data_IF_210254075325
#
_entry.id   IF_210254075325
#
_cell.length_a   1.000
_cell.length_b   1.000
_cell.length_c   1.000
_cell.angle_alpha   90.00
_cell.angle_beta   90.00
_cell.angle_gamma   90.00
#
_symmetry.space_group_name_H-M   'P 1'
#
loop_
_entity.id
_entity.type
_entity.pdbx_description
1 polymer ?
#
# COMPACT_ATOMS: atom_id res chain seq x y z
N UNK A 1 -21.53 11.43 41.26
CA UNK A 1 -22.41 11.62 40.41
C UNK A 1 -23.29 10.33 40.46
N UNK A 2 -23.92 9.64 39.99
CA UNK A 2 -24.62 8.50 40.20
C UNK A 2 -25.02 8.03 38.78
N UNK A 3 -24.26 7.35 38.37
CA UNK A 3 -24.19 6.92 36.81
C UNK A 3 -25.70 5.68 36.96
N UNK A 4 -26.59 6.14 36.19
CA UNK A 4 -27.86 5.49 35.59
C UNK A 4 -27.85 4.20 34.74
N UNK A 5 -28.02 2.85 35.41
CA UNK A 5 -27.79 1.76 34.92
C UNK A 5 -28.60 1.26 33.75
N UNK A 6 -29.58 2.22 33.53
CA UNK A 6 -30.40 1.99 32.70
C UNK A 6 -29.94 2.33 31.12
N UNK A 7 -28.75 2.47 30.71
CA UNK A 7 -28.48 2.38 28.89
C UNK A 7 -27.37 0.85 28.60
N UNK A 8 -28.26 0.11 29.20
CA UNK A 8 -28.36 -1.11 28.56
C UNK A 8 -28.90 -1.70 26.73
N UNK A 9 -28.16 -1.34 25.74
CA UNK A 9 -28.37 -1.09 24.72
C UNK A 9 -29.11 -2.00 24.30
N UNK A 10 -30.40 -2.07 24.17
CA UNK A 10 -31.30 -3.42 23.61
C UNK A 10 -31.19 -3.60 22.48
N UNK A 11 -31.25 -5.25 22.36
CA UNK A 11 -30.64 -5.78 20.97
C UNK A 11 -31.81 -5.21 19.97
N UNK A 12 -32.92 -4.71 20.34
CA UNK A 12 -33.95 -4.53 19.31
C UNK A 12 -34.17 -2.92 19.30
N UNK A 13 -32.84 -1.71 19.46
CA UNK A 13 -32.45 -0.95 19.12
C UNK A 13 -31.98 -0.64 18.04
N UNK A 14 -33.47 0.14 16.71
CA UNK A 14 -32.90 0.57 15.56
C UNK A 14 -31.60 1.20 15.21
N UNK A 15 -31.08 2.06 16.14
CA UNK A 15 -29.53 2.94 15.49
C UNK A 15 -28.35 1.82 16.18
N UNK A 16 -28.56 0.69 16.76
CA UNK A 16 -28.08 -0.28 16.98
C UNK A 16 -27.77 -1.32 16.02
N UNK A 17 -28.91 -1.27 15.57
CA UNK A 17 -28.89 -2.78 14.30
C UNK A 17 -28.40 -1.92 13.12
N UNK A 18 -29.23 -0.66 12.55
CA UNK A 18 -28.29 0.27 11.71
C UNK A 18 -26.60 0.22 11.61
N UNK A 19 -26.02 0.39 12.96
CA UNK A 19 -24.78 0.71 12.94
C UNK A 19 -23.65 -0.50 12.94
N UNK A 20 -24.36 -1.84 13.32
CA UNK A 20 -23.70 -3.21 13.15
C UNK A 20 -24.13 -3.71 11.74
N UNK A 21 -25.17 -3.43 10.94
CA UNK A 21 -25.20 -3.55 9.26
C UNK A 21 -24.23 -2.52 8.86
N UNK A 22 -24.08 -1.07 9.07
CA UNK A 22 -22.90 -0.47 7.97
C UNK A 22 -21.65 -0.87 8.59
N UNK A 23 -21.44 -1.68 10.07
CA UNK A 23 -19.73 -1.93 9.91
C UNK A 23 -19.81 -3.01 9.39
N UNK A 24 -20.47 -4.17 9.07
CA UNK A 24 -20.46 -5.22 8.45
C UNK A 24 -20.19 -5.55 6.93
N UNK A 25 -21.06 -3.81 6.52
CA UNK A 25 -20.93 -3.45 5.14
C UNK A 25 -19.61 -2.83 5.12
N UNK A 26 -18.60 -2.15 5.89
CA UNK A 26 -17.68 -1.37 5.58
C UNK A 26 -16.59 -2.56 6.27
N UNK A 27 -16.86 -3.40 6.87
CA UNK A 27 -15.53 -4.95 6.62
C UNK A 27 -15.75 -5.67 5.67
N UNK A 28 -17.13 -5.85 4.95
CA UNK A 28 -17.00 -6.58 3.62
C UNK A 28 -16.29 -6.15 2.79
N UNK A 29 -16.67 -4.81 2.67
CA UNK A 29 -15.51 -3.67 1.52
C UNK A 29 -14.67 -4.16 1.47
N UNK A 30 -13.78 -3.61 2.71
CA UNK A 30 -12.53 -3.73 2.90
C UNK A 30 -11.92 -4.61 2.76
N UNK A 31 -12.36 -5.74 2.96
CA UNK A 31 -12.16 -7.10 2.44
C UNK A 31 -12.01 -7.61 1.63
N UNK A 32 -12.74 -7.72 0.55
CA UNK A 32 -13.08 -7.16 -1.09
C UNK A 32 -11.86 -6.30 -1.80
N UNK A 33 -12.09 -4.67 -1.36
CA UNK A 33 -10.82 -3.82 -1.89
C UNK A 33 -9.49 -4.64 -1.82
N UNK A 34 -9.07 -5.65 -0.51
CA UNK A 34 -7.46 -5.47 -0.21
C UNK A 34 -7.11 -7.03 -0.88
N UNK A 35 -8.83 -7.52 -1.69
CA UNK A 35 -7.99 -9.27 -2.10
C UNK A 35 -8.31 -9.04 -3.38
N UNK A 36 -8.93 -8.12 -4.17
CA UNK A 36 -9.45 -7.76 -5.55
C UNK A 36 -9.14 -6.25 -6.41
N UNK A 37 -8.64 -5.74 -5.44
CA UNK A 37 -8.87 -3.86 -5.47
C UNK A 37 -9.83 -3.31 -5.37
N UNK A 38 -10.03 -1.94 -5.49
CA UNK A 38 -11.10 -1.52 -5.50
C UNK A 38 -11.64 -1.32 -6.65
N UNK A 39 -11.19 -1.51 -7.80
CA UNK A 39 -11.54 -0.93 -9.19
C UNK A 39 -12.16 -2.13 -9.75
N UNK A 40 -11.92 -3.15 -9.19
CA UNK A 40 -12.50 -4.53 -9.73
C UNK A 40 -13.49 -5.37 -8.69
N UNK A 41 -13.77 -4.51 -7.63
CA UNK A 41 -14.88 -5.14 -6.82
C UNK A 41 -15.90 -4.07 -7.01
N UNK A 42 -17.64 -4.46 -7.14
CA UNK A 42 -18.77 -3.44 -7.60
C UNK A 42 -18.95 -3.38 -6.32
N UNK A 43 -20.27 -2.53 -5.98
CA UNK A 43 -21.20 -2.87 -4.89
C UNK A 43 -22.29 -3.89 -4.85
N UNK A 44 -22.46 -4.65 -6.40
CA UNK A 44 -23.07 -5.78 -6.78
C UNK A 44 -22.66 -7.08 -5.72
N UNK A 45 -21.19 -6.89 -6.11
CA UNK A 45 -20.18 -8.42 -5.20
C UNK A 45 -20.33 -7.88 -3.98
N UNK A 46 -20.17 -7.06 -3.17
CA UNK A 46 -20.80 -6.80 -1.65
C UNK A 46 -21.65 -7.23 -1.31
N UNK A 47 -22.55 -6.69 -2.34
CA UNK A 47 -24.18 -6.71 -1.76
C UNK A 47 -24.46 -8.43 -1.56
N UNK A 48 -23.99 -9.21 -2.93
CA UNK A 48 -23.76 -10.59 -2.69
C UNK A 48 -23.07 -11.04 -1.71
N UNK A 49 -21.89 -10.79 -1.42
CA UNK A 49 -21.10 -11.49 -0.56
C UNK A 49 -21.69 -11.29 1.00
N UNK A 50 -22.76 -10.27 1.19
CA UNK A 50 -23.48 -10.35 2.63
C UNK A 50 -24.66 -10.79 2.46
N UNK A 51 -24.99 -11.51 1.73
CA UNK A 51 -27.07 -11.82 1.58
C UNK A 51 -27.54 -11.02 1.17
N UNK A 52 -26.92 -9.38 1.00
CA UNK A 52 -27.89 -8.52 0.70
C UNK A 52 -28.54 -8.20 -0.70
N UNK A 53 -29.63 -7.51 -1.05
CA UNK A 53 -29.84 -6.81 -1.80
C UNK A 53 -29.48 -5.83 -2.39
N UNK A 54 -29.02 -5.10 -3.41
CA UNK A 54 -28.52 -4.25 -4.24
C UNK A 54 -29.21 -2.74 -3.38
N UNK A 55 -30.35 -2.77 -3.73
CA UNK A 55 -31.22 -2.18 -3.04
C UNK A 55 -31.37 -2.04 -1.21
N UNK A 56 -31.13 -3.31 -0.61
CA UNK A 56 -30.44 -2.81 0.76
C UNK A 56 -29.09 -2.38 0.92
N UNK A 57 -28.15 -2.39 0.04
CA UNK A 57 -26.89 -1.80 0.10
C UNK A 57 -26.81 -0.30 0.01
N UNK A 58 -27.71 0.21 -1.63
CA UNK A 58 -27.97 2.20 -1.50
C UNK A 58 -28.54 2.08 -0.67
N UNK A 59 -29.08 2.09 0.92
CA UNK A 59 -29.62 2.04 1.65
C UNK A 59 -28.56 2.73 2.69
N UNK A 60 -27.41 2.22 2.57
CA UNK A 60 -26.21 2.71 3.57
C UNK A 60 -25.20 3.21 2.65
N UNK A 61 -24.83 3.13 1.72
CA UNK A 61 -23.71 3.70 0.77
C UNK A 61 -24.50 4.02 -0.43
N UNK A 62 -24.81 5.36 -1.00
CA UNK A 62 -25.14 5.61 -2.69
C UNK A 62 -24.14 5.27 -3.56
N UNK A 63 -22.63 5.64 -3.58
CA UNK A 63 -21.71 5.25 -4.94
C UNK A 63 -20.44 4.45 -4.09
N UNK A 64 -19.98 3.91 -5.31
CA UNK A 64 -18.67 3.14 -4.46
C UNK A 64 -17.48 4.47 -3.94
N UNK A 65 -17.55 4.97 -4.65
CA UNK A 65 -16.34 6.60 -4.14
C UNK A 65 -16.96 6.65 -2.82
N UNK A 66 -18.20 6.98 -2.38
CA UNK A 66 -18.47 6.83 -1.15
C UNK A 66 -18.05 5.51 0.00
N UNK A 67 -18.08 4.34 -0.17
CA UNK A 67 -17.90 3.32 0.29
C UNK A 67 -16.21 3.02 0.54
N UNK A 68 -15.77 3.40 -0.53
CA UNK A 68 -14.10 3.65 -0.75
C UNK A 68 -13.48 4.55 0.77
N UNK A 69 -14.09 6.20 0.50
CA UNK A 69 -14.03 7.08 1.60
C UNK A 69 -14.77 6.77 3.02
N UNK A 70 -15.54 5.82 3.43
CA UNK A 70 -16.24 5.60 4.70
C UNK A 70 -14.72 4.29 5.51
N UNK A 71 -14.58 3.45 4.20
CA UNK A 71 -13.45 2.48 4.56
C UNK A 71 -12.35 3.05 4.49
N UNK A 72 -11.73 4.33 4.43
CA UNK A 72 -10.58 4.41 4.44
C UNK A 72 -10.97 5.57 5.80
N UNK A 73 -11.72 5.99 5.77
CA UNK A 73 -12.42 6.66 7.06
C UNK A 73 -11.77 5.63 8.36
N UNK A 74 -12.41 4.76 8.44
CA UNK A 74 -12.49 3.66 9.34
C UNK A 74 -11.25 3.45 9.48
N UNK A 75 -10.29 3.03 8.90
CA UNK A 75 -8.83 2.30 8.73
C UNK A 75 -7.97 3.66 9.64
N UNK A 76 -8.02 5.05 8.87
CA UNK A 76 -7.45 5.70 9.73
C UNK A 76 -7.84 6.18 10.79
N UNK A 77 -9.25 5.91 11.62
CA UNK A 77 -9.24 5.98 12.98
C UNK A 77 -9.11 5.18 13.54
N UNK A 78 -8.84 3.52 13.00
CA UNK A 78 -8.61 2.62 14.09
C UNK A 78 -7.00 2.94 13.91
N UNK A 79 -5.85 3.23 13.05
CA UNK A 79 -4.33 3.62 13.17
C UNK A 79 -4.71 4.65 13.97
N UNK A 80 -5.35 6.04 14.04
CA UNK A 80 -5.03 6.61 15.35
C UNK A 80 -5.51 6.30 16.85
N UNK A 81 -6.45 5.34 16.95
CA UNK A 81 -6.40 4.95 17.76
C UNK A 81 -5.40 3.68 18.30
N UNK A 82 -4.73 3.12 17.06
CA UNK A 82 -3.57 2.31 18.04
C UNK A 82 -2.37 3.03 18.40
N UNK A 83 -2.41 4.66 17.65
CA UNK A 83 -1.04 5.82 17.89
C UNK A 83 -2.06 6.41 19.34
N UNK A 84 -2.74 6.36 19.92
CA UNK A 84 -3.21 6.91 20.69
C UNK A 84 -2.74 5.64 21.94
N UNK A 85 -2.77 4.48 21.72
CA UNK A 85 -2.73 3.33 22.93
C UNK A 85 -1.13 3.11 22.87
N UNK A 86 -0.55 3.13 22.08
CA UNK A 86 1.35 2.92 22.33
C UNK A 86 1.68 4.11 22.99
N UNK A 87 1.39 5.47 22.63
CA UNK A 87 1.81 6.67 23.25
C UNK A 87 1.66 6.74 24.78
N UNK A 88 0.13 5.88 24.94
CA UNK A 88 -0.23 5.96 26.59
C UNK A 88 0.96 4.24 27.16
N UNK A 89 0.74 3.77 26.78
CA UNK A 89 1.37 2.18 27.04
C UNK A 89 2.73 2.42 26.88
N UNK A 90 3.86 3.20 25.97
CA UNK A 90 5.36 2.80 25.95
C UNK A 90 5.41 4.56 25.86
N UNK A 91 6.62 4.20 26.91
CA UNK A 91 7.64 5.40 26.83
C UNK A 91 8.98 5.58 25.64
N UNK A 92 9.41 4.65 24.62
CA UNK A 92 10.42 4.46 24.28
C UNK A 92 9.86 4.11 22.89
N UNK A 93 10.79 5.15 21.79
CA UNK A 93 10.40 5.22 20.57
C UNK A 93 10.12 3.65 19.61
N UNK A 94 10.95 2.64 20.02
CA UNK A 94 11.26 1.38 19.63
C UNK A 94 9.96 0.55 20.13
N UNK A 95 9.57 0.98 21.51
CA UNK A 95 8.91 0.62 21.97
C UNK A 95 6.90 0.57 21.42
N UNK A 96 6.97 1.77 21.19
CA UNK A 96 5.79 2.08 20.08
C UNK A 96 5.55 2.28 18.94
N UNK A 97 6.78 2.16 18.48
CA UNK A 97 6.66 1.61 16.70
C UNK A 97 6.44 -0.58 17.01
N UNK A 98 6.97 -0.96 17.55
CA UNK A 98 6.81 -2.50 17.69
C UNK A 98 5.25 -2.55 17.91
N UNK A 99 4.92 -1.88 19.23
CA UNK A 99 3.25 -1.98 19.77
C UNK A 99 2.52 -1.44 18.57
N UNK A 100 2.50 -0.47 17.55
CA UNK A 100 1.74 0.25 16.74
C UNK A 100 1.63 -1.33 15.22
N UNK A 101 3.02 -1.98 15.39
CA UNK A 101 3.16 -2.77 14.38
C UNK A 101 2.31 -4.35 15.47
N UNK A 102 2.43 -4.73 16.45
CA UNK A 102 1.62 -5.67 17.26
C UNK A 102 0.14 -5.37 17.07
N UNK A 103 -0.27 -3.96 17.36
CA UNK A 103 -1.85 -4.04 17.01
C UNK A 103 -2.53 -3.87 15.88
N UNK A 104 -1.46 -3.36 14.74
CA UNK A 104 -2.19 -3.77 13.31
C UNK A 104 -1.99 -5.31 13.22
N UNK A 105 -1.38 -5.63 13.44
CA UNK A 105 -1.16 -7.43 13.24
C UNK A 105 -2.65 -8.23 14.17
N UNK A 106 -2.55 -7.87 15.33
CA UNK A 106 -3.57 -8.31 16.11
C UNK A 106 -4.98 -8.38 15.10
N UNK A 107 -4.98 -6.95 15.22
CA UNK A 107 -6.04 -5.75 14.69
C UNK A 107 -6.92 -7.28 13.24
N UNK A 108 -5.60 -7.75 12.46
CA UNK A 108 -5.63 -8.03 11.07
C UNK A 108 -6.23 -9.59 11.51
N UNK A 109 -5.83 -10.00 12.28
CA UNK A 109 -5.86 -11.33 13.18
C UNK A 109 -7.47 -11.31 13.94
N UNK A 110 -8.03 -10.59 14.10
CA UNK A 110 -9.05 -10.50 14.85
C UNK A 110 -10.62 -10.28 13.61
N UNK A 111 -10.11 -9.49 12.83
CA UNK A 111 -10.93 -9.42 11.84
C UNK A 111 -10.89 -10.81 10.96
N UNK A 112 -10.10 -11.49 10.49
CA UNK A 112 -10.21 -12.90 10.00
C UNK A 112 -10.66 -13.96 11.00
N UNK A 113 -11.01 -13.51 12.21
CA UNK A 113 -11.64 -14.41 13.38
C UNK A 113 -12.97 -13.88 13.25
N UNK A 114 -13.91 -12.76 13.05
CA UNK A 114 -14.46 -11.97 13.03
C UNK A 114 -15.01 -11.42 14.29
N UNK A 115 -13.72 -11.26 14.88
CA UNK A 115 -14.49 -10.25 16.37
C UNK A 115 -13.80 -9.00 16.32
N UNK A 116 -13.76 -8.56 15.37
CA UNK A 116 -13.27 -7.16 14.95
C UNK A 116 -13.75 -7.02 13.44
N UNK A 117 -13.43 -5.41 12.51
CA UNK A 117 -13.75 -5.02 10.92
C UNK A 117 -12.36 -5.28 10.88
N UNK A 118 -12.60 -5.87 9.09
CA UNK A 118 -11.25 -5.40 8.97
C UNK A 118 -10.64 -4.25 7.79
N UNK A 119 -9.81 -3.82 7.72
CA UNK A 119 -9.31 -2.38 7.64
C UNK A 119 -9.54 -2.21 6.16
N UNK A 120 -9.23 -1.10 5.38
CA UNK A 120 -8.88 -1.02 3.84
C UNK A 120 -7.36 -0.90 3.98
N UNK A 121 -6.94 -1.21 3.25
CA UNK A 121 -5.36 -0.75 2.40
C UNK A 121 -5.11 0.66 1.81
N UNK A 122 -4.67 1.60 2.45
CA UNK A 122 -4.80 2.86 1.67
C UNK A 122 -4.19 3.33 0.78
N UNK A 123 -3.90 2.28 -0.64
CA UNK A 123 -3.28 2.26 -1.76
C UNK A 123 -3.59 3.19 -2.61
N UNK A 124 -5.16 3.55 -2.55
CA UNK A 124 -5.90 4.09 -4.12
C UNK A 124 -6.92 5.76 -3.18
N UNK A 125 -6.04 6.10 -2.43
CA UNK A 125 -6.61 7.44 -1.95
C UNK A 125 -6.42 8.45 -2.99
N UNK A 126 -6.05 8.64 -4.22
CA UNK A 126 -6.39 9.35 -5.56
C UNK A 126 -6.98 9.18 -5.85
N UNK A 127 -8.34 7.45 -5.75
CA UNK A 127 -9.29 7.28 -6.27
C UNK A 127 -10.64 8.05 -5.94
N UNK A 128 -10.14 9.07 -4.52
CA UNK A 128 -11.27 9.93 -4.26
C UNK A 128 -10.77 11.50 -5.02
N UNK A 129 -12.19 12.02 -4.76
CA UNK A 129 -11.95 13.47 -5.32
C UNK A 129 -12.75 14.32 -3.96
N UNK A 130 -12.67 15.72 -4.62
CA UNK A 130 -12.57 16.99 -4.15
C UNK A 130 -12.64 17.28 -2.64
N UNK A 131 -13.24 16.72 -1.67
CA UNK A 131 -13.57 16.87 -0.36
C UNK A 131 -13.01 15.71 0.18
N UNK A 132 -13.59 14.60 0.07
CA UNK A 132 -13.40 13.03 0.89
C UNK A 132 -12.14 12.95 0.54
N UNK A 133 -10.89 13.40 -0.54
CA UNK A 133 -9.91 13.09 -1.15
C UNK A 133 -9.16 13.95 0.29
N UNK A 134 -9.08 15.30 -0.13
CA UNK A 134 -9.06 16.35 1.06
C UNK A 134 -9.19 15.90 2.60
N UNK A 135 -9.66 15.09 2.90
CA UNK A 135 -10.04 14.90 4.46
C UNK A 135 -9.02 13.25 4.66
N UNK A 136 -9.24 12.64 3.42
CA UNK A 136 -8.51 11.41 4.13
C UNK A 136 -7.22 11.84 3.89
N UNK A 137 -6.94 12.57 2.96
CA UNK A 137 -5.23 13.15 3.05
C UNK A 137 -5.25 13.74 4.08
N UNK A 138 -5.68 14.49 4.69
CA UNK A 138 -5.64 15.21 6.05
C UNK A 138 -5.52 14.22 6.92
N UNK A 139 -6.16 13.44 7.56
CA UNK A 139 -6.01 12.31 8.72
C UNK A 139 -4.53 11.35 8.28
N UNK A 140 -4.28 11.00 7.20
CA UNK A 140 -3.44 10.51 6.71
C UNK A 140 -1.73 11.14 6.69
N UNK A 141 -1.65 12.51 6.62
CA UNK A 141 -1.12 12.70 6.67
C UNK A 141 -1.01 13.26 8.31
N UNK A 142 -1.59 13.25 9.09
CA UNK A 142 -1.58 13.80 10.93
C UNK A 142 -0.87 12.06 11.24
N UNK A 143 -1.51 11.21 10.90
CA UNK A 143 -1.11 9.90 11.28
C UNK A 143 0.66 9.75 10.90
N UNK A 144 1.00 10.15 9.40
CA UNK A 144 2.31 9.95 9.52
C UNK A 144 3.13 11.22 10.06
N UNK A 145 2.42 12.26 10.25
CA UNK A 145 3.20 13.03 11.07
C UNK A 145 3.14 12.31 12.90
N UNK A 146 2.32 12.10 13.10
CA UNK A 146 3.04 11.10 14.73
C UNK A 146 3.64 10.06 14.58
N UNK A 147 3.32 9.02 13.63
CA UNK A 147 4.49 8.01 13.32
C UNK A 147 6.02 8.49 13.17
N UNK A 148 6.30 9.63 12.65
CA UNK A 148 7.41 10.39 12.37
C UNK A 148 7.90 11.23 13.74
N UNK A 149 7.32 11.44 14.31
CA UNK A 149 7.10 12.41 15.68
C UNK A 149 8.15 11.12 16.70
N UNK A 150 7.59 9.48 16.59
CA UNK A 150 8.32 8.83 17.70
C UNK A 150 9.72 8.22 16.89
N UNK A 151 10.64 8.51 15.62
CA UNK A 151 11.99 8.74 15.45
C UNK A 151 12.25 9.89 15.78
N UNK A 152 11.91 11.16 15.70
CA UNK A 152 12.21 12.45 16.39
C UNK A 152 12.70 12.13 17.97
N UNK A 153 11.53 12.09 18.31
CA UNK A 153 11.66 11.80 19.70
C UNK A 153 12.62 10.33 20.07
N UNK A 154 12.62 9.86 19.74
CA UNK A 154 14.12 8.73 19.73
C UNK A 154 15.45 9.25 19.26
N UNK A 155 15.52 9.96 18.33
CA UNK A 155 16.81 10.54 17.56
C UNK A 155 17.03 12.04 18.61
N UNK A 156 15.74 12.25 19.55
CA UNK A 156 16.76 13.66 20.53
C UNK A 156 16.71 12.81 21.84
N UNK A 157 16.08 11.94 22.29
CA UNK A 157 16.88 10.62 23.37
C UNK A 157 18.20 10.16 23.32
N UNK A 158 18.96 9.56 22.05
CA UNK A 158 19.44 8.62 22.25
C UNK A 158 19.21 7.81 21.66
N UNK A 159 18.40 7.12 21.66
CA UNK A 159 17.44 5.42 21.53
C UNK A 159 17.57 5.31 20.10
N UNK A 160 17.72 6.35 19.17
CA UNK A 160 17.51 6.16 17.85
C UNK A 160 19.33 7.33 17.08
N UNK A 161 19.78 6.51 16.09
CA UNK A 161 20.87 6.84 15.77
C UNK A 161 20.26 7.73 14.81
N UNK A 162 20.86 8.88 13.78
CA UNK A 162 20.31 9.52 12.58
C UNK A 162 20.13 9.17 11.63
N UNK A 163 18.92 9.48 11.38
CA UNK A 163 18.89 8.93 9.87
C UNK A 163 17.55 10.39 9.46
N UNK A 164 17.03 9.89 7.52
CA UNK A 164 16.11 10.58 7.48
C UNK A 164 14.79 9.99 8.02
N UNK A 165 13.90 10.62 8.83
CA UNK A 165 12.50 10.35 9.36
C UNK A 165 11.82 10.36 8.57
N UNK A 166 11.60 10.76 7.78
CA UNK A 166 10.15 10.56 6.49
C UNK A 166 10.57 9.04 5.75
N UNK A 167 11.88 8.89 5.41
CA UNK A 167 12.08 7.67 4.68
C UNK A 167 11.80 6.73 5.86
N UNK A 168 11.94 6.54 6.85
CA UNK A 168 12.15 5.73 7.82
C UNK A 168 10.03 5.31 7.79
N UNK A 169 9.44 6.65 8.45
CA UNK A 169 8.26 6.98 8.37
C UNK A 169 7.71 5.88 7.34
N UNK A 170 8.07 6.40 6.00
CA UNK A 170 7.30 5.72 4.43
C UNK A 170 7.66 3.74 4.86
N UNK A 171 8.68 3.25 5.37
CA UNK A 171 9.16 2.29 5.43
C UNK A 171 7.91 1.52 6.23
N UNK A 172 7.59 2.03 7.41
CA UNK A 172 6.96 1.81 8.50
C UNK A 172 5.23 1.39 7.69
N UNK A 173 5.04 2.84 7.05
CA UNK A 173 4.07 3.08 6.75
C UNK A 173 3.30 2.04 5.43
N UNK A 174 4.55 1.78 4.51
CA UNK A 174 4.44 0.56 3.65
C UNK A 174 4.53 -0.74 3.96
N UNK A 175 4.99 -1.18 4.82
CA UNK A 175 5.28 -1.90 5.77
C UNK A 175 3.58 -2.80 5.93
N UNK A 176 3.16 -1.73 6.65
CA UNK A 176 1.50 -1.99 7.37
C UNK A 176 0.67 -2.15 5.90
N UNK A 177 0.94 -1.13 5.12
CA UNK A 177 0.06 -1.69 3.95
C UNK A 177 0.24 -2.41 3.20
N UNK A 178 1.31 -2.67 2.71
CA UNK A 178 1.97 -4.02 2.37
C UNK A 178 0.93 -5.30 2.77
N UNK A 179 1.16 -5.43 4.14
CA UNK A 179 0.78 -6.10 4.93
C UNK A 179 -0.51 -7.38 4.22
N UNK A 180 -1.48 -6.31 3.80
CA UNK A 180 -2.75 -6.72 4.08
C UNK A 180 -2.56 -7.59 2.22
N UNK A 181 -1.74 -8.00 1.62
CA UNK A 181 -1.62 -8.40 0.54
C UNK A 181 -0.99 -10.32 1.12
N UNK A 182 0.29 -10.16 1.93
CA UNK A 182 0.60 -11.73 2.13
C UNK A 182 0.39 -12.10 3.75
N UNK A 183 -0.28 -11.06 4.60
CA UNK A 183 -0.84 -11.72 5.87
C UNK A 183 -1.64 -12.79 5.70
N UNK A 184 -2.33 -12.82 4.28
CA UNK A 184 -3.79 -13.77 4.14
C UNK A 184 -2.80 -15.25 3.78
N UNK A 185 -1.46 -15.22 3.70
CA UNK A 185 -0.77 -16.75 3.66
C UNK A 185 0.12 -16.96 4.23
N UNK A 186 0.08 -16.50 5.48
CA UNK A 186 0.75 -16.58 7.01
C UNK A 186 -0.32 -17.72 7.95
N UNK A 187 0.38 -18.63 8.36
CA UNK A 187 -0.50 -19.28 9.35
C UNK A 187 -0.74 -18.19 10.26
N UNK A 188 -2.50 -18.50 11.34
CA UNK A 188 -3.16 -17.57 11.90
C UNK A 188 -1.80 -17.56 13.69
N UNK A 189 -1.25 -18.89 13.99
CA UNK A 189 -0.06 -19.07 15.13
C UNK A 189 0.80 -18.34 14.96
N UNK A 190 1.32 -17.97 13.19
CA UNK A 190 2.48 -17.50 13.28
C UNK A 190 2.52 -16.03 13.01
N UNK A 191 1.28 -14.94 13.46
CA UNK A 191 1.04 -14.13 13.06
C UNK A 191 1.66 -13.05 14.33
N UNK A 192 1.71 -13.64 15.50
CA UNK A 192 2.14 -12.78 16.15
C UNK A 192 4.14 -12.99 16.64
N UNK A 193 4.68 -14.11 15.92
CA UNK A 193 6.10 -14.02 15.76
C UNK A 193 6.59 -12.86 14.33
N UNK A 194 5.47 -13.05 13.25
CA UNK A 194 6.03 -12.74 12.36
C UNK A 194 5.99 -10.92 12.87
N UNK A 195 4.62 -10.73 13.20
CA UNK A 195 4.75 -8.86 14.33
C UNK A 195 6.19 -8.69 14.60
N UNK A 196 6.53 -9.63 15.72
CA UNK A 196 7.95 -9.75 16.39
C UNK A 196 9.35 -9.23 15.62
N UNK A 197 9.10 -10.18 14.62
CA UNK A 197 10.54 -10.25 13.40
C UNK A 197 10.43 -9.06 12.84
N UNK A 198 8.87 -8.56 11.81
CA UNK A 198 9.20 -7.15 11.38
C UNK A 198 9.13 -5.90 12.40
N UNK A 199 9.11 -5.78 13.25
CA UNK A 199 9.81 -5.51 14.68
C UNK A 199 11.23 -4.69 14.72
N UNK A 200 11.89 -6.16 14.32
CA UNK A 200 13.20 -6.31 15.20
C UNK A 200 13.85 -6.13 13.59
N UNK A 201 13.45 -6.51 12.43
CA UNK A 201 13.85 -5.79 11.35
C UNK A 201 14.28 -4.38 11.31
N UNK A 202 12.95 -3.85 11.44
CA UNK A 202 12.76 -2.17 11.80
C UNK A 202 13.74 -1.45 12.64
N UNK A 203 13.95 -2.19 14.09
CA UNK A 203 14.70 -1.86 14.91
C UNK A 203 16.13 -1.68 14.78
N UNK A 204 16.22 -3.12 14.25
CA UNK A 204 18.07 -3.67 14.11
C UNK A 204 18.77 -3.27 12.48
N UNK A 205 17.57 -3.19 11.66
CA UNK A 205 17.83 -4.02 10.70
C UNK A 205 17.99 -5.29 10.05
N UNK A 206 18.90 -5.49 9.09
CA UNK A 206 18.98 -6.59 8.43
C UNK A 206 20.46 -7.30 8.61
N UNK A 207 21.32 -6.56 8.82
CA UNK A 207 22.98 -6.66 9.22
C UNK A 207 22.86 -7.46 10.61
N UNK A 208 24.07 -8.06 10.55
CA UNK A 208 24.39 -8.83 11.91
C UNK A 208 25.13 -7.77 12.76
N UNK A 209 25.21 -7.48 14.27
CA UNK A 209 25.40 -6.83 15.21
C UNK A 209 26.60 -6.39 14.89
N UNK A 210 27.63 -6.62 14.16
CA UNK A 210 29.34 -6.48 14.02
C UNK A 210 29.40 -5.78 12.91
N UNK A 211 28.65 -6.18 11.74
CA UNK A 211 28.51 -5.31 10.82
C UNK A 211 28.61 -4.02 10.17
N UNK A 212 29.57 -3.50 9.19
CA UNK A 212 28.83 -2.18 8.52
C UNK A 212 28.83 -2.08 7.59
N UNK A 213 27.95 -1.57 7.41
CA UNK A 213 27.28 -1.34 5.45
C UNK A 213 27.80 -0.17 5.43
N UNK A 214 28.43 -0.14 4.37
CA UNK A 214 29.10 0.53 3.67
C UNK A 214 28.33 0.59 1.79
N UNK A 215 27.31 1.81 1.92
CA UNK A 215 26.55 1.92 0.55
C UNK A 215 27.41 2.02 -0.63
N UNK A 216 27.27 1.53 -1.26
CA UNK A 216 28.01 1.58 -2.75
C UNK A 216 27.72 2.47 -3.32
N UNK A 217 28.77 2.84 -4.36
CA UNK A 217 28.39 4.12 -5.20
C UNK A 217 27.33 3.86 -5.99
N UNK A 218 26.04 4.91 -5.52
CA UNK A 218 25.38 4.86 -6.45
C UNK A 218 25.54 5.02 -8.20
N UNK A 219 26.15 4.16 -9.19
CA UNK A 219 26.10 4.15 -10.34
C UNK A 219 25.46 4.55 -10.94
N UNK A 220 24.60 5.63 -11.22
CA UNK A 220 23.52 5.95 -12.38
C UNK A 220 23.99 4.73 -13.75
N UNK A 221 23.04 4.19 -14.03
CA UNK A 221 22.75 2.93 -15.33
C UNK A 221 22.95 4.18 -16.24
N UNK A 222 23.94 4.58 -17.34
CA UNK A 222 24.28 4.90 -18.14
C UNK A 222 23.45 4.34 -19.16
N UNK A 223 22.31 4.53 -19.19
CA UNK A 223 21.67 3.72 -20.31
C UNK A 223 23.06 4.43 -21.69
N UNK A 224 23.36 3.20 -21.72
CA UNK A 224 24.45 3.01 -22.47
C UNK A 224 24.26 3.46 -24.72
N UNK A 225 23.81 5.00 -24.57
CA UNK A 225 24.08 5.27 -25.81
C UNK A 225 25.46 5.10 -26.27
N UNK A 226 25.22 4.02 -27.09
CA UNK A 226 26.13 2.89 -28.48
C UNK A 226 26.26 3.73 -29.07
N UNK A 227 26.80 5.14 -29.14
CA UNK A 227 27.36 5.87 -30.40
C UNK A 227 27.61 5.18 -31.96
N UNK A 228 27.38 3.75 -31.71
CA UNK A 228 28.10 2.58 -32.96
C UNK A 228 27.62 1.91 -33.53
N UNK A 229 26.38 1.70 -33.20
CA UNK A 229 25.27 0.67 -33.70
C UNK A 229 24.07 0.86 -34.27
N UNK A 230 24.42 2.17 -35.10
CA UNK A 230 23.44 2.99 -35.68
C UNK A 230 23.03 1.96 -36.86
N UNK A 231 23.57 0.98 -37.51
CA UNK A 231 23.17 0.14 -38.46
C UNK A 231 22.61 -1.28 -38.46
N UNK A 232 22.82 -1.52 -36.93
CA UNK A 232 22.45 -2.69 -36.52
C UNK A 232 20.46 -2.54 -35.94
N UNK A 233 19.95 -3.23 -37.28
CA UNK A 233 18.50 -2.89 -37.21
C UNK A 233 17.71 -3.82 -35.98
N UNK A 234 18.23 -4.81 -35.53
CA UNK A 234 17.92 -5.51 -34.15
C UNK A 234 18.25 -4.72 -33.01
N UNK A 235 19.44 -3.82 -32.92
CA UNK A 235 19.39 -3.16 -31.70
C UNK A 235 18.86 -2.08 -31.83
N UNK A 236 18.26 -1.15 -32.66
CA UNK A 236 17.35 -0.22 -33.20
C UNK A 236 15.90 -0.67 -32.53
N UNK A 237 15.68 -2.19 -32.94
CA UNK A 237 14.29 -2.34 -32.44
C UNK A 237 14.08 -2.28 -31.38
N UNK A 238 15.46 -2.80 -30.35
CA UNK A 238 15.71 -2.74 -28.64
C UNK A 238 15.39 -1.62 -28.36
N UNK A 239 16.57 -0.36 -28.84
CA UNK A 239 15.90 0.61 -28.08
C UNK A 239 14.44 1.22 -28.12
N UNK A 240 14.22 0.97 -29.44
CA UNK A 240 12.02 1.49 -29.42
C UNK A 240 11.48 0.83 -28.05
N UNK A 241 11.52 -0.66 -28.71
CA UNK A 241 10.68 -1.39 -27.47
C UNK A 241 11.00 -1.11 -26.36
N UNK A 242 12.19 -0.65 -25.35
CA UNK A 242 12.83 -0.55 -24.49
C UNK A 242 11.94 1.15 -24.36
N UNK A 243 12.04 2.05 -24.81
CA UNK A 243 11.44 3.73 -25.17
C UNK A 243 9.81 3.22 -24.88
N UNK A 244 9.45 2.36 -25.44
CA UNK A 244 8.11 2.31 -25.32
C UNK A 244 7.47 1.63 -23.58
N UNK A 245 8.02 0.74 -23.30
CA UNK A 245 8.40 -0.30 -22.00
C UNK A 245 8.54 1.02 -20.89
N UNK A 246 9.55 1.58 -20.99
CA UNK A 246 10.01 2.99 -20.11
C UNK A 246 8.30 4.06 -20.13
N UNK A 247 8.15 3.93 -21.24
CA UNK A 247 7.28 5.56 -21.42
C UNK A 247 5.42 4.77 -21.09
N UNK A 248 5.14 3.51 -21.23
CA UNK A 248 4.46 2.83 -21.25
C UNK A 248 4.25 2.82 -19.46
N UNK A 249 5.37 1.97 -18.96
CA UNK A 249 5.28 2.07 -17.29
C UNK A 249 4.93 3.32 -16.59
N UNK A 250 5.76 4.90 -17.35
CA UNK A 250 5.51 6.18 -16.75
C UNK A 250 3.99 6.18 -16.59
N UNK A 251 3.46 6.01 -18.25
CA UNK A 251 1.36 6.18 -18.06
C UNK A 251 0.91 5.27 -17.07
N UNK A 252 1.05 4.06 -16.92
CA UNK A 252 0.50 3.66 -16.43
C UNK A 252 0.86 3.87 -14.73
N UNK A 253 1.81 4.14 -14.40
CA UNK A 253 1.86 4.38 -12.84
C UNK A 253 1.19 5.86 -12.70
N UNK A 254 1.18 6.73 -13.08
CA UNK A 254 0.67 8.04 -13.75
C UNK A 254 -0.87 7.64 -13.48
N UNK A 255 -1.65 7.27 -14.31
CA UNK A 255 -2.69 7.68 -14.83
C UNK A 255 -3.44 6.49 -14.59
N UNK A 256 -2.71 5.02 -14.46
CA UNK A 256 -3.31 3.61 -14.17
C UNK A 256 -3.85 2.78 -15.85
N UNK A 257 -4.02 1.81 -15.21
CA UNK A 257 -4.22 0.94 -16.72
C UNK A 257 -5.35 1.65 -17.22
N UNK A 258 -7.00 2.04 -16.71
CA UNK A 258 -7.80 2.52 -17.40
C UNK A 258 -7.77 3.91 -18.19
N UNK A 259 -7.01 4.83 -17.07
CA UNK A 259 -6.62 5.90 -17.54
C UNK A 259 -5.49 6.28 -18.64
N UNK A 260 -4.89 4.81 -19.09
CA UNK A 260 -3.63 5.54 -19.96
C UNK A 260 -4.43 4.96 -21.48
N UNK A 261 -3.95 5.81 -22.57
CA UNK A 261 -4.45 4.99 -23.75
C UNK A 261 -3.43 4.82 -24.93
N UNK A 262 -3.10 4.14 -25.51
CA UNK A 262 -1.63 3.42 -26.17
C UNK A 262 -1.69 4.75 -26.92
N UNK A 263 -2.43 5.36 -27.73
CA UNK A 263 -2.33 6.68 -28.67
C UNK A 263 -1.72 7.82 -28.34
N UNK A 264 -1.82 8.32 -26.81
CA UNK A 264 -1.01 9.24 -25.92
C UNK A 264 0.02 8.75 -25.77
N UNK A 265 0.56 7.41 -25.45
CA UNK A 265 1.85 7.15 -25.84
C UNK A 265 2.58 6.70 -27.14
N UNK A 266 2.07 6.68 -27.68
CA UNK A 266 2.29 7.15 -29.27
C UNK A 266 2.82 8.60 -29.51
N UNK A 267 2.24 9.03 -29.17
CA UNK A 267 2.27 10.55 -29.30
C UNK A 267 3.24 11.03 -28.71
N UNK A 268 3.30 10.81 -27.35
CA UNK A 268 4.60 11.54 -26.50
C UNK A 268 5.80 10.88 -26.67
N UNK A 269 6.06 9.75 -27.48
CA UNK A 269 7.26 9.08 -28.26
C UNK A 269 7.35 9.73 -29.74
N UNK A 270 6.66 10.30 -30.03
CA UNK A 270 6.40 10.81 -31.31
C UNK A 270 6.35 10.13 -33.10
N UNK A 271 6.09 8.54 -32.51
CA UNK A 271 6.02 7.76 -33.39
C UNK A 271 4.08 7.54 -34.03
N UNK A 272 4.64 7.46 -35.22
CA UNK A 272 3.25 7.28 -35.69
C UNK A 272 2.48 5.97 -34.71
N UNK A 273 0.87 5.80 -34.98
CA UNK A 273 0.26 5.12 -34.34
C UNK A 273 0.64 3.62 -35.29
N UNK A 274 0.45 3.32 -36.71
CA UNK A 274 1.36 2.36 -37.22
C UNK A 274 2.27 1.80 -36.79
N UNK A 275 3.58 2.57 -36.60
CA UNK A 275 4.40 2.13 -36.32
C UNK A 275 4.80 1.89 -34.68
N UNK A 276 3.72 2.15 -33.93
CA UNK A 276 3.45 2.08 -32.54
C UNK A 276 2.74 0.40 -32.41
N UNK A 277 1.79 0.21 -33.08
CA UNK A 277 0.68 -0.99 -33.31
C UNK A 277 1.48 -1.86 -34.07
N UNK A 278 2.85 -1.96 -34.81
CA UNK A 278 3.43 -3.01 -35.34
C UNK A 278 4.44 -4.11 -33.88
N UNK A 279 4.67 -2.82 -33.23
CA UNK A 279 5.13 -3.62 -31.89
C UNK A 279 4.64 -3.83 -30.28
N UNK A 280 3.33 -3.61 -30.16
CA UNK A 280 2.28 -3.33 -29.02
C UNK A 280 1.08 -3.79 -29.74
N UNK A 281 0.56 -5.08 -29.71
CA UNK A 281 -0.74 -5.25 -30.10
C UNK A 281 -1.90 -4.83 -29.35
N UNK A 282 -1.85 -4.66 -27.95
CA UNK A 282 -2.99 -4.09 -27.47
C UNK A 282 -2.17 -3.75 -26.02
N UNK A 283 -2.64 -3.10 -25.16
CA UNK A 283 -2.87 -2.35 -23.75
C UNK A 283 -2.14 -3.54 -22.70
N UNK A 284 -2.95 -4.64 -22.72
CA UNK A 284 -2.38 -5.76 -21.98
C UNK A 284 -1.15 -6.03 -22.41
N UNK A 285 -0.99 -6.21 -23.50
CA UNK A 285 0.37 -6.75 -24.05
C UNK A 285 1.49 -5.80 -23.34
N UNK A 286 1.37 -4.19 -23.57
CA UNK A 286 2.50 -3.43 -23.58
C UNK A 286 2.74 -3.36 -21.42
N UNK A 287 1.52 -3.41 -20.57
CA UNK A 287 1.38 -4.01 -19.30
C UNK A 287 2.41 -5.00 -19.05
N UNK A 288 2.01 -6.42 -19.94
CA UNK A 288 2.78 -7.39 -19.52
C UNK A 288 4.16 -7.16 -19.65
N UNK A 289 4.41 -6.67 -20.85
CA UNK A 289 5.99 -6.05 -21.18
C UNK A 289 7.03 -5.23 -20.16
N UNK A 290 6.19 -4.06 -19.71
CA UNK A 290 6.56 -3.39 -18.52
C UNK A 290 6.74 -4.10 -17.48
N UNK A 291 6.24 -4.83 -17.46
CA UNK A 291 6.42 -5.93 -16.04
C UNK A 291 7.65 -6.42 -16.18
N UNK A 292 8.00 -7.29 -17.26
CA UNK A 292 8.65 -7.63 -17.80
C UNK A 292 10.22 -7.24 -17.83
N UNK A 293 10.44 -6.27 -18.36
CA UNK A 293 11.09 -5.05 -18.55
C UNK A 293 11.43 -4.53 -17.42
N UNK A 294 10.98 -4.52 -16.30
CA UNK A 294 10.84 -3.60 -14.80
C UNK A 294 11.39 -5.22 -14.13
N UNK A 295 11.39 -6.44 -14.07
CA UNK A 295 11.78 -7.79 -13.83
C UNK A 295 12.95 -7.69 -13.86
N UNK A 296 13.45 -7.53 -15.62
CA UNK A 296 14.54 -8.65 -15.90
C UNK A 296 15.69 -6.81 -15.39
N UNK A 297 15.42 -5.53 -15.00
CA UNK A 297 16.33 -4.56 -14.42
C UNK A 297 16.54 -4.98 -12.59
N UNK A 298 15.44 -5.76 -12.24
CA UNK A 298 15.76 -5.91 -10.64
C UNK A 298 16.45 -7.31 -10.57
N UNK A 299 16.52 -8.18 -11.49
CA UNK A 299 17.07 -9.28 -11.48
C UNK A 299 18.70 -8.91 -11.83
N UNK A 300 18.65 -8.02 -13.16
CA UNK A 300 20.13 -7.46 -13.22
C UNK A 300 21.02 -6.50 -12.00
N UNK A 301 20.23 -6.14 -11.16
CA UNK A 301 20.79 -5.40 -9.60
C UNK A 301 21.12 -6.28 -8.25
N UNK A 302 20.06 -7.66 -8.71
CA UNK A 302 20.10 -8.41 -7.77
C UNK A 302 21.38 -9.16 -7.96
N UNK A 303 21.73 -9.99 -8.92
CA UNK A 303 22.91 -10.75 -10.07
C UNK A 303 23.92 -9.47 -9.57
N UNK A 304 23.91 -8.17 -9.55
CA UNK A 304 25.40 -7.64 -9.00
C UNK A 304 25.06 -7.62 -7.71
N UNK A 305 24.11 -7.48 -6.87
CA UNK A 305 24.72 -7.45 -5.77
C UNK A 305 24.83 -8.86 -4.96
N UNK A 306 24.56 -9.95 -6.09
CA UNK A 306 25.20 -11.27 -5.43
C UNK A 306 26.50 -11.66 -5.57
N UNK A 307 27.87 -10.57 -6.55
CA UNK A 307 28.94 -10.61 -6.88
C UNK A 307 29.41 -10.45 -5.74
N UNK A 308 30.52 -11.35 -5.62
CA UNK A 308 31.36 -11.67 -4.00
C UNK A 308 32.07 -10.24 -4.30
N UNK A 309 32.38 -9.53 -5.22
CA UNK A 309 32.94 -8.30 -5.21
C UNK A 309 32.54 -7.20 -5.33
N UNK A 310 31.47 -7.18 -4.99
CA UNK A 310 30.23 -5.63 -4.60
C UNK A 310 30.08 -6.06 -2.93
N UNK A 311 31.31 -6.79 -1.90
CA UNK A 311 30.73 -6.37 -0.59
C UNK A 311 29.55 -5.63 0.05
N UNK A 312 28.51 -6.55 -0.77
CA UNK A 312 26.81 -5.71 0.23
C UNK A 312 26.60 -6.14 1.38
#
# INVERSE_FOLDING_TARGET
MKIDPKKQTSPFNRTTQHDAKRAAILSQAARLFNSKGSRATTLKDIAESLGLTKTSLYYYVKTKEELIYQCYMATLEQHHQNLDDVEKTHSTAINRLGGFFALHFSNWQAAEENRESHLAALLEIASLQGERRAEVETQYISMFKRLRGFFRDGIASGELREFDTNSATRAVLGSVEWSFSWLRNVPREEIAEVAAQATNILAHGLCAPHSTYSAPPLEAQESGATSLEGFNREAQNRLKQEAFYKTGTWFFNKKGFNGTSLDEIAEHLNVSKGAFYYHISNKEDLLYNCYWYSLDIMESIYNRAKDPQNNG
#
